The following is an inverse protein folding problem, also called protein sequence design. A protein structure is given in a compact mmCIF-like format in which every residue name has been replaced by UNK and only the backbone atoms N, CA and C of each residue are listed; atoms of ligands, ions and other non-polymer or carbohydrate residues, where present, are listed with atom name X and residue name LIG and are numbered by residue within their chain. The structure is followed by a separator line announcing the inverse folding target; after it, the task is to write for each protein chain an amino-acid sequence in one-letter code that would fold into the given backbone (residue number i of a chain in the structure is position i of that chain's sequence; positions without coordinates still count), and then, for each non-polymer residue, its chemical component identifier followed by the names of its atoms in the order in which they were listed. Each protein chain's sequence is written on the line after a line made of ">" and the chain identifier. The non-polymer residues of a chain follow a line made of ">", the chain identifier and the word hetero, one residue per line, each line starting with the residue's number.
data_IF_773798557248
#
_entry.id   IF_773798557248
#
_cell.length_a   1.000
_cell.length_b   1.000
_cell.length_c   1.000
_cell.angle_alpha   90.00
_cell.angle_beta   90.00
_cell.angle_gamma   90.00
#
_symmetry.space_group_name_H-M   'P 1'
#
loop_
_entity.id
_entity.type
_entity.pdbx_description
1 polymer ?
#
# COMPACT_ATOMS: atom_id res chain seq x y z
N UNK A 1 -16.35 -5.12 7.31
CA UNK A 1 -15.98 -3.54 7.33
C UNK A 1 -15.78 -3.24 5.51
N UNK A 2 -16.30 -2.84 4.91
CA UNK A 2 -15.03 -2.45 3.43
C UNK A 2 -14.93 -0.89 3.72
N UNK A 3 -12.99 -1.10 4.08
CA UNK A 3 -12.37 0.09 4.46
C UNK A 3 -12.20 0.87 3.47
N UNK A 4 -13.37 1.82 3.72
CA UNK A 4 -13.17 3.04 2.27
C UNK A 4 -12.05 4.07 2.63
N UNK A 5 -10.49 3.60 2.90
CA UNK A 5 -9.22 4.74 3.01
C UNK A 5 -8.81 5.48 1.70
N UNK A 6 -8.63 4.01 0.58
CA UNK A 6 -7.95 4.37 -0.47
C UNK A 6 -8.77 5.32 -1.38
N UNK A 7 -8.40 6.33 -1.73
CA UNK A 7 -8.56 7.08 -2.81
C UNK A 7 -8.36 7.03 -4.07
N UNK A 8 -9.14 6.76 -5.02
CA UNK A 8 -9.19 6.04 -6.46
C UNK A 8 -8.29 7.81 -7.20
N UNK A 9 -7.72 7.78 -7.87
CA UNK A 9 -7.51 8.52 -8.69
C UNK A 9 -7.48 7.76 -10.28
N UNK A 10 -7.26 8.57 -11.41
CA UNK A 10 -7.48 7.85 -13.12
C UNK A 10 -6.03 7.17 -13.22
N UNK A 11 -5.17 7.20 -12.72
CA UNK A 11 -3.89 7.48 -12.73
C UNK A 11 -2.46 6.87 -11.36
N UNK A 12 -3.66 6.53 -10.11
CA UNK A 12 -3.01 6.43 -9.37
C UNK A 12 -3.84 6.01 -8.02
N UNK A 13 -3.11 5.06 -7.33
CA UNK A 13 -4.02 4.77 -5.73
C UNK A 13 -3.29 5.84 -4.72
N UNK A 14 -4.57 6.28 -3.86
CA UNK A 14 -3.66 7.34 -3.15
C UNK A 14 -4.31 6.69 -1.82
N UNK A 15 -3.30 6.81 -0.67
CA UNK A 15 -3.65 6.71 0.72
C UNK A 15 -3.55 7.82 1.27
N UNK A 16 -4.25 8.18 2.44
CA UNK A 16 -4.29 9.68 2.83
C UNK A 16 -3.72 9.62 4.33
N UNK A 17 -2.95 10.20 5.38
CA UNK A 17 -2.58 9.57 6.44
C UNK A 17 -2.12 8.29 6.36
N UNK A 18 -2.01 7.63 8.07
CA UNK A 18 -1.05 6.66 8.33
C UNK A 18 -1.53 5.98 9.34
N UNK A 19 -1.94 4.77 8.92
CA UNK A 19 -3.18 3.83 9.99
C UNK A 19 -2.27 2.56 10.00
N UNK A 20 -1.64 2.06 11.22
CA UNK A 20 -0.96 1.18 11.29
C UNK A 20 -1.79 -0.22 11.49
N UNK A 21 -3.34 -0.19 11.91
CA UNK A 21 -4.16 -1.68 11.46
C UNK A 21 -4.31 -1.39 9.71
N UNK A 22 -4.11 -0.45 8.79
CA UNK A 22 -4.02 -0.94 7.42
C UNK A 22 -2.53 -1.28 6.60
N UNK A 23 -1.33 -1.39 7.31
CA UNK A 23 -0.28 -1.28 6.67
C UNK A 23 -0.32 -2.87 5.75
N UNK A 24 -0.47 -4.03 6.53
CA UNK A 24 -0.62 -4.95 6.21
C UNK A 24 -1.03 -4.92 4.69
N UNK A 25 -2.46 -4.61 4.63
CA UNK A 25 -3.54 -4.32 3.28
C UNK A 25 -2.87 -3.24 1.98
N UNK A 26 -2.39 -2.12 2.73
CA UNK A 26 -1.49 -1.34 2.10
C UNK A 26 -0.33 -2.09 1.22
N UNK A 27 0.49 -2.17 1.98
CA UNK A 27 1.76 -3.07 1.20
C UNK A 27 1.32 -4.17 0.33
N UNK A 28 0.41 -4.68 0.38
CA UNK A 28 -0.42 -5.73 -0.75
C UNK A 28 -0.95 -4.66 -2.16
N UNK A 29 -1.68 -4.07 -1.65
CA UNK A 29 -1.98 -2.67 -2.82
C UNK A 29 -1.12 -2.44 -3.57
N UNK A 30 -0.24 -1.64 -2.42
CA UNK A 30 1.37 -0.92 -3.15
C UNK A 30 2.16 -1.86 -3.65
N UNK A 31 2.18 -2.97 -4.27
CA UNK A 31 3.46 -3.92 -4.21
C UNK A 31 3.58 -3.50 -5.62
N UNK A 32 4.65 -3.62 -6.22
CA UNK A 32 5.25 -2.93 -7.54
C UNK A 32 6.27 -4.45 -7.65
N UNK A 33 6.36 -4.66 -9.37
CA UNK A 33 6.77 -5.85 -9.50
C UNK A 33 6.52 -5.74 -11.45
N UNK A 34 7.98 -6.46 -11.94
CA UNK A 34 8.37 -6.12 -13.29
C UNK A 34 8.15 -7.73 -14.31
N UNK A 35 7.26 -9.01 -13.42
CA UNK A 35 7.79 -10.00 -14.07
C UNK A 35 8.86 -10.57 -13.76
N UNK A 36 9.91 -10.08 -13.45
CA UNK A 36 10.93 -10.97 -13.11
C UNK A 36 11.26 -10.81 -11.21
N UNK A 37 10.60 -9.89 -10.47
CA UNK A 37 10.84 -9.62 -9.37
C UNK A 37 9.77 -8.83 -9.14
N UNK A 38 9.50 -9.12 -7.58
CA UNK A 38 8.23 -8.26 -7.48
C UNK A 38 8.49 -7.86 -6.01
N UNK A 39 8.00 -6.78 -4.64
CA UNK A 39 8.43 -6.39 -3.83
C UNK A 39 6.87 -5.84 -3.51
N UNK A 40 7.16 -6.16 -1.85
CA UNK A 40 5.72 -5.43 -1.30
C UNK A 40 6.09 -4.15 -0.69
N UNK A 41 5.17 -2.88 -0.93
CA UNK A 41 5.29 -2.07 -0.76
C UNK A 41 6.01 -1.50 1.14
N UNK A 42 6.78 -2.52 1.55
CA UNK A 42 6.68 -2.34 2.91
C UNK A 42 7.56 -1.08 3.04
N UNK A 43 7.69 -0.07 4.33
CA UNK A 43 8.38 0.47 4.42
C UNK A 43 10.16 0.27 5.03
N UNK A 44 11.26 1.30 4.30
CA UNK A 44 12.34 1.10 3.77
C UNK A 44 13.23 0.80 5.29
N UNK A 45 12.32 2.00 6.39
CA UNK A 45 12.89 2.62 7.21
C UNK A 45 12.42 1.11 8.29
N UNK A 46 13.24 0.62 9.35
CA UNK A 46 12.87 -0.57 10.22
C UNK A 46 10.93 0.28 10.77
N UNK A 47 10.62 -0.74 10.35
CA UNK A 47 9.09 -0.40 11.09
C UNK A 47 8.85 -1.77 11.71
N UNK A 48 7.84 -1.31 13.12
CA UNK A 48 7.28 -2.86 13.99
C UNK A 48 6.52 -2.76 14.74
#
# INVERSE_FOLDING_TARGET
>A
MNKDYIKPNNWSIIEEGFDAENVEASESIFSLGNGAMGQRANFEEHYS
#
